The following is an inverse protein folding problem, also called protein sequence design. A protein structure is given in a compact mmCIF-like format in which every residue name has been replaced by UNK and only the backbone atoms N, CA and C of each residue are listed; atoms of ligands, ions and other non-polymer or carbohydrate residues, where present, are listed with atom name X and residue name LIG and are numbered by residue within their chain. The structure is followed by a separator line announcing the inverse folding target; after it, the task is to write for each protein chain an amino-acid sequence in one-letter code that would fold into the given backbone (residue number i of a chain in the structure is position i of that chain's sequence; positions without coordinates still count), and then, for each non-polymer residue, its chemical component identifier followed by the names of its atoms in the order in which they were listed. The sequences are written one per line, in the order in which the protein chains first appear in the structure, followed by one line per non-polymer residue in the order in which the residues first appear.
data_IF_704057814836
#
_entry.id   IF_704057814836
#
_cell.length_a   1.000
_cell.length_b   1.000
_cell.length_c   1.000
_cell.angle_alpha   90.00
_cell.angle_beta   90.00
_cell.angle_gamma   90.00
#
_symmetry.space_group_name_H-M   'P 1'
#
loop_
_entity.id
_entity.type
_entity.pdbx_description
1 polymer ?
#
# COMPACT_ATOMS: atom_id res chain seq x y z
N UNK A 1 -1.79 13.70 -15.04
CA UNK A 1 -2.41 12.11 -14.69
C UNK A 1 -3.87 12.67 -14.93
N UNK A 2 -4.66 12.23 -15.28
CA UNK A 2 -6.15 12.01 -15.77
C UNK A 2 -6.57 10.90 -15.06
N UNK A 3 -6.79 10.91 -13.54
CA UNK A 3 -7.57 10.26 -12.75
C UNK A 3 -8.83 10.05 -13.16
N UNK A 4 -9.34 9.26 -14.36
CA UNK A 4 -10.58 9.25 -14.65
C UNK A 4 -11.41 7.88 -13.41
N UNK A 5 -10.54 6.92 -12.64
CA UNK A 5 -11.04 6.16 -11.70
C UNK A 5 -10.22 5.98 -10.67
N UNK A 6 -11.44 6.80 -9.59
CA UNK A 6 -11.05 6.33 -8.13
C UNK A 6 -11.18 5.05 -7.44
N UNK A 7 -9.70 4.01 -7.00
CA UNK A 7 -10.28 3.13 -6.47
C UNK A 7 -10.43 3.38 -4.76
N UNK A 8 -11.73 2.97 -4.19
CA UNK A 8 -12.07 2.51 -3.17
C UNK A 8 -11.98 0.77 -2.44
N UNK A 9 -11.58 1.13 -1.85
CA UNK A 9 -11.34 -0.08 -0.50
C UNK A 9 -12.80 -0.15 -0.02
N UNK A 10 -13.37 -1.12 -0.23
CA UNK A 10 -14.79 -1.58 0.96
C UNK A 10 -14.73 -2.07 2.17
N UNK A 11 -13.47 -2.34 2.77
CA UNK A 11 -13.29 -2.48 4.06
C UNK A 11 -12.95 -0.92 4.72
N UNK A 12 -12.21 -0.33 3.80
CA UNK A 12 -11.42 0.97 4.55
C UNK A 12 -12.55 2.27 4.30
N UNK A 13 -13.58 1.85 3.21
CA UNK A 13 -14.71 2.76 3.84
C UNK A 13 -15.52 2.23 5.10
N UNK A 14 -15.46 0.80 5.52
CA UNK A 14 -16.62 0.84 6.57
C UNK A 14 -15.61 1.69 7.85
N UNK A 15 -14.61 2.26 8.01
CA UNK A 15 -14.02 2.72 8.68
C UNK A 15 -14.17 3.96 9.19
N UNK A 16 -15.27 4.48 7.90
CA UNK A 16 -15.83 6.10 8.08
C UNK A 16 -17.78 5.95 8.20
N UNK A 17 -18.13 4.74 7.59
CA UNK A 17 -19.28 4.94 7.92
C UNK A 17 -20.10 3.69 8.06
N UNK A 18 -21.25 3.57 8.80
CA UNK A 18 -21.64 2.05 9.29
C UNK A 18 -22.77 1.54 8.35
N UNK A 19 -22.37 0.49 8.12
CA UNK A 19 -23.35 -0.12 6.91
C UNK A 19 -23.36 -1.44 6.93
N UNK A 20 -24.04 -2.20 6.49
CA UNK A 20 -24.41 -3.53 6.57
C UNK A 20 -24.91 -4.16 4.70
N UNK A 21 -24.93 -3.43 3.96
CA UNK A 21 -24.74 -3.63 2.47
C UNK A 21 -23.84 -4.36 1.97
N UNK A 22 -23.92 -5.40 1.41
CA UNK A 22 -23.16 -5.88 0.65
C UNK A 22 -22.27 -5.36 -0.29
N UNK A 23 -21.11 -5.70 -0.75
CA UNK A 23 -20.21 -5.13 -1.90
C UNK A 23 -20.92 -4.38 -3.31
N UNK A 24 -21.84 -5.34 -3.63
CA UNK A 24 -22.67 -4.78 -4.57
C UNK A 24 -23.75 -3.83 -4.60
N UNK A 25 -24.37 -4.24 -3.58
CA UNK A 25 -25.41 -3.18 -2.88
C UNK A 25 -24.87 -1.87 -2.44
N UNK A 26 -22.96 -1.65 -1.79
CA UNK A 26 -22.93 -0.08 -1.71
C UNK A 26 -22.31 0.02 -3.29
N UNK A 27 -22.06 0.04 -4.16
CA UNK A 27 -21.92 -0.14 -5.54
C UNK A 27 -22.91 0.54 -6.32
N UNK A 28 -24.38 -0.45 -6.11
CA UNK A 28 -25.44 0.30 -6.25
C UNK A 28 -26.04 1.46 -5.98
N UNK A 29 -25.73 1.24 -4.41
CA UNK A 29 -26.11 2.69 -3.96
C UNK A 29 -24.78 3.59 -4.14
N UNK A 30 -23.95 3.63 -4.05
CA UNK A 30 -22.79 4.95 -5.15
C UNK A 30 -23.32 5.58 -6.36
N UNK A 31 -23.52 4.59 -7.00
CA UNK A 31 -23.88 4.94 -8.21
C UNK A 31 -25.52 5.58 -8.72
N UNK A 32 -26.33 5.79 -7.46
CA UNK A 32 -27.84 6.10 -7.73
C UNK A 32 -27.41 7.30 -6.82
N UNK A 33 -26.74 7.41 -6.21
CA UNK A 33 -26.46 9.42 -5.47
C UNK A 33 -25.55 9.88 -6.87
N UNK A 34 -25.03 9.27 -7.35
CA UNK A 34 -24.06 9.73 -8.30
C UNK A 34 -22.76 9.98 -8.47
N UNK A 35 -22.20 8.75 -7.61
CA UNK A 35 -20.91 7.91 -7.78
C UNK A 35 -21.03 6.98 -8.93
N UNK A 36 -20.74 7.18 -10.18
CA UNK A 36 -20.69 6.04 -10.91
C UNK A 36 -19.17 4.70 -10.76
N UNK A 37 -20.12 4.13 -10.26
CA UNK A 37 -19.17 2.64 -10.29
C UNK A 37 -19.17 1.97 -11.76
N UNK A 38 -17.81 1.83 -11.70
CA UNK A 38 -17.19 1.31 -13.43
C UNK A 38 -16.77 0.30 -13.49
N UNK A 39 -16.52 -0.73 -12.35
CA UNK A 39 -15.74 -2.14 -11.70
C UNK A 39 -15.87 -2.12 -10.09
N UNK A 40 -16.47 -3.71 -10.17
CA UNK A 40 -16.49 -4.20 -8.42
C UNK A 40 -15.54 -5.06 -8.68
N UNK A 41 -14.49 -5.51 -7.98
CA UNK A 41 -13.40 -6.40 -7.79
C UNK A 41 -13.35 -7.06 -6.69
N UNK A 42 -13.50 -8.47 -6.14
CA UNK A 42 -12.27 -9.10 -5.01
C UNK A 42 -11.06 -9.06 -5.33
N UNK A 43 -9.88 -8.24 -4.36
CA UNK A 43 -8.55 -8.76 -4.30
C UNK A 43 -8.55 -9.18 -3.10
N UNK A 44 -7.45 -9.65 -3.34
CA UNK A 44 -7.25 -10.55 -2.22
C UNK A 44 -5.46 -9.74 -2.11
N UNK A 45 -5.21 -9.85 -0.79
CA UNK A 45 -4.04 -9.01 0.06
C UNK A 45 -2.37 -9.72 -0.61
N UNK A 46 -2.41 -11.21 -0.65
CA UNK A 46 -1.60 -11.96 -1.45
C UNK A 46 -1.78 -12.42 -2.69
N UNK A 47 -1.83 -12.40 -3.94
CA UNK A 47 -1.76 -12.42 -5.29
C UNK A 47 -1.95 -14.17 -5.09
N UNK A 48 -3.14 -14.49 -5.31
CA UNK A 48 -4.00 -16.03 -5.75
C UNK A 48 -4.66 -16.36 -3.99
N UNK A 49 -4.49 -15.59 -3.16
CA UNK A 49 -5.29 -15.54 -1.95
C UNK A 49 -4.80 -17.24 -0.94
N UNK A 50 -3.64 -17.54 -1.44
CA UNK A 50 -3.09 -18.68 -0.99
C UNK A 50 -3.97 -19.94 -0.78
N UNK A 51 -4.90 -19.87 -2.39
CA UNK A 51 -5.52 -20.78 -2.58
C UNK A 51 -4.53 -22.21 -2.74
N UNK A 52 -5.08 -23.12 -2.19
CA UNK A 52 -4.26 -24.90 -2.61
C UNK A 52 -2.73 -24.96 -1.60
N UNK A 53 -2.94 -23.90 -0.72
CA UNK A 53 -1.45 -24.12 0.10
C UNK A 53 -2.30 -24.11 1.81
N UNK A 54 -1.47 -25.31 2.46
CA UNK A 54 -2.05 -25.97 3.74
C UNK A 54 -1.06 -25.76 4.73
N UNK A 55 -1.08 -25.64 5.86
CA UNK A 55 -0.32 -26.74 6.92
C UNK A 55 -0.42 -28.01 6.73
N UNK A 56 0.64 -28.12 6.53
CA UNK A 56 1.58 -29.50 6.56
C UNK A 56 2.43 -29.98 7.73
N UNK A 57 2.21 -31.40 7.82
CA UNK A 57 3.05 -31.71 9.22
C UNK A 57 3.50 -32.83 8.66
N UNK A 58 5.67 -32.54 8.47
CA UNK A 58 6.64 -33.50 8.02
C UNK A 58 6.80 -34.85 8.82
N UNK A 59 6.48 -36.19 8.42
CA UNK A 59 5.94 -36.90 9.17
C UNK A 59 7.90 -37.99 9.43
N UNK A 60 8.12 -37.61 7.99
CA UNK A 60 10.17 -38.66 7.89
C UNK A 60 10.25 -37.51 6.59
N UNK A 61 11.99 -37.30 6.99
CA UNK A 61 12.75 -36.38 6.24
C UNK A 61 13.78 -37.50 5.80
N UNK A 62 14.01 -37.89 5.17
CA UNK A 62 14.89 -39.21 4.38
C UNK A 62 15.94 -38.33 3.37
N UNK A 63 17.22 -38.44 3.26
CA UNK A 63 18.22 -38.14 1.84
C UNK A 63 17.75 -38.29 0.99
N UNK A 64 18.07 -38.05 -0.28
CA UNK A 64 17.59 -38.57 -1.48
C UNK A 64 18.40 -39.36 -2.17
N UNK A 65 17.94 -40.43 -2.69
CA UNK A 65 18.38 -41.78 -3.21
C UNK A 65 19.86 -41.14 -4.22
N UNK A 66 19.22 -40.33 -5.12
CA UNK A 66 20.27 -39.67 -6.26
C UNK A 66 20.85 -38.02 -6.07
N UNK A 67 20.86 -37.33 -5.04
CA UNK A 67 21.19 -36.27 -4.67
C UNK A 67 21.56 -36.01 -3.16
N UNK A 68 22.82 -35.45 -3.25
CA UNK A 68 22.99 -35.01 -1.40
C UNK A 68 22.45 -33.65 -1.21
N UNK A 69 21.70 -32.91 -2.08
CA UNK A 69 21.05 -31.71 -1.02
C UNK A 69 19.40 -31.77 -1.44
N UNK A 70 19.26 -33.03 -1.57
CA UNK A 70 17.45 -33.03 -1.93
C UNK A 70 17.15 -33.90 -0.42
N UNK A 71 15.95 -34.10 -0.02
CA UNK A 71 15.43 -35.03 0.69
C UNK A 71 14.34 -35.17 0.68
N UNK A 72 13.40 -36.49 0.78
CA UNK A 72 12.62 -37.28 0.44
C UNK A 72 11.50 -37.23 1.75
N UNK A 73 10.03 -36.67 1.59
CA UNK A 73 9.92 -36.35 2.65
C UNK A 73 8.08 -37.01 2.88
N UNK A 74 7.73 -37.45 3.70
CA UNK A 74 6.16 -37.79 3.71
C UNK A 74 5.57 -36.82 4.64
N UNK A 75 4.67 -35.97 4.02
CA UNK A 75 3.87 -34.41 4.64
C UNK A 75 2.35 -35.40 4.77
N UNK A 76 2.01 -35.37 5.93
CA UNK A 76 0.45 -35.01 6.41
C UNK A 76 -0.07 -33.63 5.93
N UNK A 77 -1.26 -33.33 5.14
CA UNK A 77 -2.06 -32.89 5.17
C UNK A 77 -3.27 -32.74 5.88
N UNK A 78 -3.82 -33.38 6.74
CA UNK A 78 -4.83 -33.82 7.33
C UNK A 78 -5.91 -34.03 6.24
N UNK A 79 -5.61 -34.32 5.07
CA UNK A 79 -6.95 -35.11 3.83
C UNK A 79 -6.59 -36.44 3.61
N UNK A 80 -6.17 -37.29 4.49
CA UNK A 80 -6.05 -39.15 4.10
C UNK A 80 -4.90 -39.12 4.42
N UNK A 81 -4.53 -40.13 3.24
CA UNK A 81 -2.66 -40.37 3.13
C UNK A 81 -1.74 -39.39 3.02
N UNK A 82 -0.71 -39.42 3.80
CA UNK A 82 0.61 -38.84 3.66
C UNK A 82 1.05 -38.71 2.09
N UNK A 83 1.34 -37.54 1.19
CA UNK A 83 2.00 -37.19 0.49
C UNK A 83 3.70 -37.33 0.42
N UNK A 84 4.00 -37.73 -0.62
CA UNK A 84 5.45 -37.76 -0.79
C UNK A 84 5.78 -36.47 -1.54
N UNK A 85 7.03 -35.49 -0.98
CA UNK A 85 7.29 -34.48 -1.59
C UNK A 85 8.62 -34.33 -1.52
N UNK A 86 9.39 -34.01 -2.51
CA UNK A 86 11.26 -34.02 -2.76
C UNK A 86 11.32 -31.97 -2.53
N UNK A 87 11.85 -32.05 -1.13
CA UNK A 87 12.33 -30.85 -0.72
C UNK A 87 13.96 -30.50 -0.72
N UNK A 88 14.55 -29.00 -1.65
CA UNK A 88 15.42 -29.14 -1.41
C UNK A 88 16.05 -28.23 -0.52
N UNK A 89 15.58 -27.38 0.56
CA UNK A 89 15.83 -26.90 1.06
C UNK A 89 16.47 -26.98 2.81
N UNK A 90 17.75 -26.31 2.94
CA UNK A 90 18.75 -27.05 4.06
C UNK A 90 17.75 -27.15 5.32
N UNK A 91 16.90 -26.70 5.29
CA UNK A 91 16.37 -26.70 7.23
C UNK A 91 14.93 -27.70 7.07
N UNK A 92 14.66 -28.22 6.21
CA UNK A 92 13.76 -29.31 6.18
C UNK A 92 13.94 -30.36 7.11
N UNK A 93 13.64 -30.93 8.21
CA UNK A 93 13.02 -31.85 9.08
C UNK A 93 12.37 -32.69 9.30
N UNK A 94 12.18 -33.86 10.23
CA UNK A 94 11.25 -34.63 9.95
C UNK A 94 10.19 -34.01 11.36
N UNK A 95 9.05 -34.01 11.77
CA UNK A 95 8.29 -33.55 12.49
C UNK A 95 7.92 -31.89 13.02
N UNK A 96 8.52 -31.19 11.99
CA UNK A 96 8.03 -29.84 11.30
C UNK A 96 6.86 -29.52 11.11
N UNK A 97 6.32 -28.55 11.38
CA UNK A 97 4.88 -27.92 10.62
C UNK A 97 5.33 -27.10 9.93
N UNK A 98 5.03 -27.31 8.62
CA UNK A 98 4.85 -26.41 7.24
C UNK A 98 3.83 -25.80 6.64
N UNK A 99 4.44 -25.16 5.25
CA UNK A 99 3.25 -24.57 4.14
C UNK A 99 3.59 -25.28 2.99
N UNK A 100 2.33 -25.86 2.61
CA UNK A 100 2.80 -26.86 1.44
C UNK A 100 1.78 -26.73 0.26
N UNK A 101 2.33 -26.23 -0.77
CA UNK A 101 1.36 -26.21 -1.73
C UNK A 101 0.79 -27.64 -2.60
N UNK A 102 -0.07 -27.77 -2.69
CA UNK A 102 -1.09 -28.95 -3.34
C UNK A 102 -1.23 -29.07 -4.39
N UNK A 103 -1.07 -30.11 -5.40
CA UNK A 103 -1.46 -30.59 -6.65
C UNK A 103 -2.33 -29.57 -6.91
N UNK A 104 -2.39 -28.39 -7.93
CA UNK A 104 -3.37 -27.72 -8.81
C UNK A 104 -2.83 -26.42 -8.32
N UNK A 105 -2.30 -26.01 -7.12
CA UNK A 105 -2.07 -24.83 -6.31
C UNK A 105 -0.87 -24.05 -7.82
N UNK A 106 -1.71 -22.60 -7.41
CA UNK A 106 -0.96 -21.92 -8.34
C UNK A 106 -0.05 -20.66 -7.67
N UNK A 107 1.06 -20.84 -7.76
CA UNK A 107 2.07 -19.98 -6.76
C UNK A 107 2.84 -18.79 -8.15
N UNK A 108 2.63 -17.35 -7.00
CA UNK A 108 2.89 -16.42 -8.32
C UNK A 108 4.38 -15.84 -8.23
N UNK A 109 5.03 -15.20 -9.05
CA UNK A 109 6.25 -14.86 -8.85
C UNK A 109 6.11 -13.60 -10.20
N UNK A 110 6.00 -12.42 -8.79
CA UNK A 110 5.89 -11.11 -10.27
C UNK A 110 4.41 -11.72 -10.50
N UNK A 111 4.49 -10.96 -12.00
CA UNK A 111 3.97 -11.11 -13.04
C UNK A 111 4.02 -12.42 -13.59
N UNK A 112 4.47 -13.42 -13.58
CA UNK A 112 4.45 -14.90 -13.65
C UNK A 112 3.71 -15.65 -12.63
N UNK A 113 3.18 -16.98 -12.82
CA UNK A 113 2.53 -18.13 -12.38
C UNK A 113 2.95 -19.25 -12.56
N UNK A 114 2.88 -20.11 -11.99
CA UNK A 114 3.54 -21.38 -12.09
C UNK A 114 2.26 -22.56 -11.17
N UNK A 115 1.86 -23.72 -12.07
CA UNK A 115 1.15 -24.55 -11.17
C UNK A 115 1.80 -25.47 -10.58
N UNK A 116 1.54 -26.10 -9.33
CA UNK A 116 2.13 -27.24 -9.38
C UNK A 116 1.60 -28.84 -9.42
N UNK A 117 2.45 -29.05 -10.31
CA UNK A 117 1.88 -30.76 -10.79
C UNK A 117 3.00 -31.57 -10.34
N UNK A 118 2.18 -32.84 -10.36
CA UNK A 118 3.07 -34.10 -10.01
C UNK A 118 4.16 -34.07 -10.84
N UNK A 119 5.40 -34.02 -10.08
CA UNK A 119 7.11 -33.74 -10.76
C UNK A 119 7.78 -35.43 -10.68
N UNK A 120 8.57 -35.56 -11.61
CA UNK A 120 9.90 -36.31 -11.23
C UNK A 120 11.42 -35.90 -10.53
N UNK A 121 11.43 -35.66 -9.25
CA UNK A 121 12.90 -35.07 -8.89
C UNK A 121 13.77 -35.83 -8.98
N UNK A 122 14.98 -35.95 -10.15
CA UNK A 122 15.98 -36.62 -10.15
C UNK A 122 15.72 -38.82 -9.86
N UNK A 123 13.95 -38.68 -10.69
CA UNK A 123 14.06 -40.38 -10.90
C UNK A 123 12.92 -40.23 -9.27
N UNK A 124 13.11 -39.98 -8.13
CA UNK A 124 11.68 -39.19 -7.02
C UNK A 124 10.51 -38.87 -7.46
N UNK A 125 9.16 -39.45 -7.41
CA UNK A 125 8.12 -38.66 -7.49
C UNK A 125 7.81 -37.72 -6.47
N UNK A 126 7.06 -36.54 -6.94
CA UNK A 126 7.20 -35.56 -5.84
C UNK A 126 5.33 -34.65 -6.07
N UNK A 127 4.89 -35.04 -5.33
CA UNK A 127 2.73 -34.47 -5.08
C UNK A 127 2.63 -33.11 -4.29
N UNK A 128 3.86 -32.45 -4.55
CA UNK A 128 3.72 -30.84 -3.92
C UNK A 128 5.26 -30.60 -3.44
N UNK A 129 4.84 -29.01 -3.30
CA UNK A 129 5.95 -28.37 -2.22
C UNK A 129 5.68 -27.66 -1.17
N UNK A 130 7.02 -27.86 -0.48
CA UNK A 130 6.83 -27.03 0.47
C UNK A 130 7.69 -25.72 0.43
N UNK A 131 6.88 -24.91 1.08
CA UNK A 131 7.48 -23.48 0.51
C UNK A 131 8.08 -22.55 1.43
N UNK A 132 8.62 -21.25 0.53
CA UNK A 132 9.41 -20.73 1.34
C UNK A 132 8.49 -19.60 1.66
N UNK A 133 8.68 -18.08 2.38
CA UNK A 133 7.76 -16.97 2.26
C UNK A 133 7.51 -16.56 1.25
N UNK A 134 8.79 -15.86 0.46
CA UNK A 134 9.09 -15.26 -0.94
C UNK A 134 7.95 -16.08 -2.24
N UNK A 135 8.15 -17.13 -2.52
CA UNK A 135 7.50 -18.32 -2.80
C UNK A 135 5.59 -18.29 -2.58
N UNK A 136 5.45 -17.98 -1.46
CA UNK A 136 3.64 -17.25 -1.22
C UNK A 136 3.42 -16.06 -1.20
N UNK A 137 4.23 -15.02 -1.08
CA UNK A 137 4.43 -13.88 -1.14
C UNK A 137 3.56 -13.17 0.57
N UNK A 138 4.12 -13.88 1.20
CA UNK A 138 4.43 -13.59 3.02
C UNK A 138 5.62 -12.82 3.36
N UNK A 139 7.05 -12.75 2.88
CA UNK A 139 7.48 -12.38 3.14
C UNK A 139 8.82 -12.65 2.47
N UNK A 140 10.07 -12.16 2.63
CA UNK A 140 11.26 -12.12 1.22
C UNK A 140 12.16 -13.47 1.48
N UNK A 141 12.55 -14.10 2.64
CA UNK A 141 13.20 -15.04 2.87
C UNK A 141 12.85 -15.99 2.14
N UNK A 142 14.37 -16.42 0.96
CA UNK A 142 14.30 -17.50 0.40
C UNK A 142 15.41 -18.69 1.12
N UNK A 143 15.92 -18.40 1.86
CA UNK A 143 16.83 -19.26 2.35
C UNK A 143 16.47 -20.30 3.17
N UNK A 144 15.02 -20.96 3.43
CA UNK A 144 14.95 -22.16 3.54
C UNK A 144 12.93 -22.06 3.65
N UNK A 145 12.51 -23.06 3.79
CA UNK A 145 11.13 -23.29 3.71
C UNK A 145 10.78 -22.77 5.48
N UNK A 146 9.58 -22.50 5.74
CA UNK A 146 8.38 -21.74 6.38
C UNK A 146 8.57 -22.91 7.41
N UNK A 147 8.71 -22.80 8.76
CA UNK A 147 8.73 -23.28 9.86
C UNK A 147 7.71 -22.81 10.56
N UNK A 148 6.84 -23.43 10.69
CA UNK A 148 5.70 -23.12 11.76
C UNK A 148 5.88 -23.55 13.28
N UNK A 149 5.43 -22.81 14.09
CA UNK A 149 4.86 -23.23 15.45
C UNK A 149 4.01 -25.03 15.79
N UNK A 150 4.40 -25.38 16.91
CA UNK A 150 4.03 -26.75 16.99
C UNK A 150 2.56 -26.78 17.26
N UNK A 151 1.87 -26.19 17.48
CA UNK A 151 0.32 -25.85 17.96
C UNK A 151 -0.11 -25.36 16.46
N UNK A 152 0.46 -25.09 15.07
CA UNK A 152 -0.32 -24.90 14.21
C UNK A 152 -0.71 -26.11 13.74
N UNK A 153 -2.57 -25.79 13.10
CA UNK A 153 -3.47 -26.91 12.81
C UNK A 153 -2.94 -27.48 11.60
N UNK A 154 -2.85 -28.96 11.35
CA UNK A 154 -2.44 -29.63 9.97
C UNK A 154 -3.30 -29.78 9.35
N UNK A 155 -3.68 -29.50 8.31
CA UNK A 155 -5.10 -29.36 7.61
C UNK A 155 -5.74 -27.99 6.96
N UNK A 156 -5.22 -27.06 8.47
CA UNK A 156 -6.24 -25.98 7.71
C UNK A 156 -5.57 -25.42 6.75
N UNK A 157 -6.04 -24.43 5.82
CA UNK A 157 -5.67 -23.91 4.66
C UNK A 157 -4.81 -22.49 5.11
N UNK A 158 -3.88 -22.04 4.56
CA UNK A 158 -2.56 -21.38 4.78
C UNK A 158 -3.59 -20.07 4.66
N UNK A 159 -4.67 -19.59 3.97
CA UNK A 159 -5.23 -18.14 3.61
C UNK A 159 -6.03 -18.12 5.46
N UNK A 160 -6.37 -19.21 6.19
CA UNK A 160 -7.36 -18.83 7.17
C UNK A 160 -6.02 -19.12 8.69
N UNK A 161 -5.02 -19.82 7.80
CA UNK A 161 -3.82 -19.73 9.07
C UNK A 161 -3.14 -18.55 9.37
N UNK A 162 -3.31 -17.48 8.25
CA UNK A 162 -2.43 -16.10 8.37
C UNK A 162 -3.44 -15.22 8.51
N UNK A 163 -4.49 -15.54 8.69
CA UNK A 163 -6.06 -14.78 8.36
C UNK A 163 -5.85 -13.39 7.88
N UNK A 164 -5.74 -14.16 6.00
CA UNK A 164 -5.80 -13.18 4.94
C UNK A 164 -7.03 -13.06 4.42
N UNK A 165 -7.69 -11.92 4.43
CA UNK A 165 -8.75 -11.42 4.24
C UNK A 165 -9.18 -10.81 2.76
N UNK A 166 -10.07 -11.17 1.87
CA UNK A 166 -10.53 -10.61 0.50
C UNK A 166 -11.03 -9.25 1.15
N UNK A 167 -10.31 -8.30 0.27
CA UNK A 167 -11.65 -6.72 0.52
C UNK A 167 -11.72 -6.96 -1.04
N UNK A 168 -13.12 -6.28 -1.20
CA UNK A 168 -13.79 -5.58 -2.21
C UNK A 168 -12.90 -4.25 -3.10
N UNK A 169 -12.58 -3.49 -4.21
CA UNK A 169 -12.38 -2.34 -4.56
C UNK A 169 -13.50 -2.32 -5.63
N UNK A 170 -14.22 -0.98 -5.45
CA UNK A 170 -14.85 -0.38 -6.13
C UNK A 170 -14.14 0.91 -7.28
N UNK A 171 -14.27 0.67 -8.18
CA UNK A 171 -13.60 1.83 -9.15
C UNK A 171 -14.67 2.68 -9.05
N UNK A 172 -14.70 3.94 -9.04
CA UNK A 172 -15.82 5.20 -8.85
C UNK A 172 -14.72 6.16 -10.15
N UNK A 173 -16.07 6.34 -11.35
CA UNK A 173 -15.61 7.12 -12.15
C UNK A 173 -15.93 8.86 -11.19
N UNK A 174 -14.90 9.49 -10.85
CA UNK A 174 -15.16 10.63 -10.44
C UNK A 174 -15.15 11.90 -11.51
N UNK A 175 -16.18 12.81 -11.73
CA UNK A 175 -16.55 13.49 -12.42
C UNK A 175 -15.49 15.11 -12.03
N UNK A 176 -15.38 15.58 -12.40
CA UNK A 176 -14.45 16.84 -12.48
C UNK A 176 -14.56 18.30 -11.34
N UNK A 177 -15.93 18.09 -10.87
CA UNK A 177 -16.30 19.21 -10.39
C UNK A 177 -17.23 18.73 -8.58
N UNK A 178 -16.43 17.00 -8.86
CA UNK A 178 -16.52 16.03 -7.68
C UNK A 178 -15.44 16.08 -6.58
N UNK A 179 -14.28 17.14 -6.73
CA UNK A 179 -13.07 16.92 -5.89
C UNK A 179 -13.19 16.63 -4.36
N UNK A 180 -14.66 17.00 -4.09
CA UNK A 180 -14.78 16.48 -2.29
C UNK A 180 -14.86 14.74 -2.31
N UNK A 181 -15.24 14.15 -3.59
CA UNK A 181 -15.44 12.53 -3.76
C UNK A 181 -14.07 12.11 -3.62
N UNK A 182 -12.79 12.69 -3.83
CA UNK A 182 -11.27 12.01 -4.59
C UNK A 182 -11.07 11.66 -2.98
N UNK A 183 -11.37 10.70 -2.35
CA UNK A 183 -11.22 10.19 -1.09
C UNK A 183 -12.07 9.21 -0.33
N UNK A 184 -11.89 8.17 0.34
CA UNK A 184 -12.60 7.27 1.22
C UNK A 184 -13.63 7.89 2.05
N UNK A 185 -13.35 9.01 2.81
CA UNK A 185 -14.02 9.31 3.58
C UNK A 185 -15.01 10.47 2.83
N UNK A 186 -14.60 11.21 1.62
CA UNK A 186 -15.38 11.93 0.26
C UNK A 186 -16.53 10.84 0.01
N UNK A 187 -16.52 9.50 -0.10
CA UNK A 187 -17.40 8.66 -0.75
C UNK A 187 -17.95 8.02 0.35
N UNK A 188 -17.60 8.16 1.68
CA UNK A 188 -18.11 7.55 2.98
C UNK A 188 -19.06 8.74 2.97
N UNK A 189 -18.75 9.97 2.76
CA UNK A 189 -20.17 11.47 3.01
C UNK A 189 -21.19 10.98 2.17
N UNK A 190 -21.01 10.77 0.75
CA UNK A 190 -22.36 10.35 0.00
C UNK A 190 -22.74 9.53 0.11
N UNK A 191 -22.62 8.19 0.66
CA UNK A 191 -22.81 6.64 1.25
C UNK A 191 -23.89 6.56 2.04
N UNK A 192 -22.92 7.81 3.36
CA UNK A 192 -23.75 7.96 4.84
C UNK A 192 -25.04 9.00 4.68
N UNK A 193 -25.44 9.87 3.20
CA UNK A 193 -26.18 10.35 3.00
C UNK A 193 -27.18 9.64 1.70
N UNK A 194 -26.79 8.69 1.34
CA UNK A 194 -27.61 8.07 0.74
C UNK A 194 -28.05 7.13 1.82
N UNK A 195 -27.64 6.31 2.66
CA UNK A 195 -28.22 5.37 3.97
C UNK A 195 -29.03 6.26 4.65
N UNK A 196 -28.79 7.38 4.83
CA UNK A 196 -30.02 8.03 5.87
C UNK A 196 -31.24 8.47 5.11
N UNK A 197 -30.86 9.02 3.80
CA UNK A 197 -32.44 9.23 3.06
C UNK A 197 -33.47 7.93 3.03
N UNK A 198 -32.35 6.72 3.27
CA UNK A 198 -33.28 5.75 2.79
C UNK A 198 -33.20 5.24 4.17
N UNK A 199 -33.79 5.35 5.19
CA UNK A 199 -34.13 4.43 6.47
C UNK A 199 -32.86 3.91 6.87
N UNK A 200 -31.51 3.31 6.77
CA UNK A 200 -30.07 2.82 7.07
C UNK A 200 -30.62 3.40 8.57
N UNK A 201 -29.92 2.87 9.52
CA UNK A 201 -29.46 3.22 11.15
C UNK A 201 -27.72 3.23 10.48
N UNK A 202 -27.29 4.16 10.30
CA UNK A 202 -25.57 4.59 10.13
C UNK A 202 -25.10 5.50 10.93
N UNK A 203 -23.69 5.96 11.11
CA UNK A 203 -23.27 6.60 11.47
C UNK A 203 -22.01 7.19 10.73
N UNK A 204 -21.62 7.95 10.76
CA UNK A 204 -20.19 8.86 10.00
C UNK A 204 -19.03 9.11 10.71
N UNK A 205 -17.99 7.92 10.59
CA UNK A 205 -17.07 8.75 11.68
C UNK A 205 -15.80 9.35 11.14
N UNK A 206 -15.42 10.67 11.58
CA UNK A 206 -14.49 11.09 11.28
C UNK A 206 -13.21 10.99 12.31
N UNK A 207 -12.02 10.45 12.08
CA UNK A 207 -11.03 10.56 12.94
C UNK A 207 -10.67 11.77 13.64
N UNK A 208 -10.52 12.23 14.63
CA UNK A 208 -10.17 13.16 15.57
C UNK A 208 -8.54 13.52 15.16
N UNK A 209 -8.74 14.90 15.71
CA UNK A 209 -7.11 15.18 15.75
C UNK A 209 -6.72 15.93 17.36
N UNK A 210 -7.71 15.19 18.36
CA UNK A 210 -7.79 15.69 19.71
C UNK A 210 -6.47 15.40 20.44
N UNK A 211 -5.37 14.40 20.06
CA UNK A 211 -4.44 13.59 20.71
C UNK A 211 -3.41 14.54 20.27
N UNK A 212 -3.59 15.17 18.91
CA UNK A 212 -2.13 15.90 18.14
C UNK A 212 -2.08 17.49 19.43
N UNK A 213 -0.63 17.23 19.77
CA UNK A 213 0.16 18.24 20.27
C UNK A 213 1.87 18.30 20.22
N UNK A 214 2.02 19.48 19.94
CA UNK A 214 3.48 20.16 19.75
C UNK A 214 4.65 19.70 20.90
N UNK A 215 5.40 18.59 20.37
CA UNK A 215 6.28 17.86 21.58
C UNK A 215 7.48 18.91 21.97
N UNK A 216 7.73 19.58 20.77
CA UNK A 216 9.26 20.89 20.84
C UNK A 216 8.74 21.96 19.74
N UNK A 217 9.75 22.59 20.03
CA UNK A 217 9.65 23.82 19.50
C UNK A 217 11.21 23.63 18.37
N UNK A 218 11.78 22.37 18.34
CA UNK A 218 13.62 22.47 18.06
C UNK A 218 13.46 22.40 16.64
N UNK A 219 13.02 22.63 15.75
CA UNK A 219 13.13 23.09 14.44
C UNK A 219 12.10 24.00 14.27
N UNK A 220 11.83 25.34 14.53
CA UNK A 220 10.98 26.08 13.59
C UNK A 220 11.25 26.48 12.17
N UNK A 221 10.20 26.39 10.84
CA UNK A 221 10.28 26.45 9.44
C UNK A 221 9.19 28.02 9.49
N UNK A 222 9.90 29.00 9.18
CA UNK A 222 9.18 29.92 8.72
C UNK A 222 8.33 29.64 7.86
N UNK A 223 7.50 30.58 7.57
CA UNK A 223 6.54 30.15 5.83
C UNK A 223 6.03 31.28 5.50
N UNK A 224 6.73 32.00 4.16
CA UNK A 224 6.26 33.31 3.26
C UNK A 224 5.45 32.83 2.17
N UNK A 225 4.24 33.31 2.18
CA UNK A 225 3.44 33.38 0.48
C UNK A 225 3.43 34.37 -0.60
N UNK A 226 4.32 34.46 -1.13
CA UNK A 226 4.36 35.87 -2.32
C UNK A 226 3.60 35.81 -2.74
N UNK A 227 2.70 34.86 -3.48
CA UNK A 227 1.41 34.60 -4.41
C UNK A 227 0.03 34.20 -3.66
N UNK A 228 -0.68 35.24 -2.73
CA UNK A 228 -1.58 34.95 -1.88
C UNK A 228 -2.73 33.76 -2.95
N UNK A 229 -3.13 34.59 -3.99
CA UNK A 229 -3.52 34.24 -5.24
C UNK A 229 -3.33 32.58 -5.85
N UNK A 230 -2.24 32.57 -6.10
CA UNK A 230 -2.07 31.06 -6.18
C UNK A 230 -2.00 29.89 -4.93
N UNK A 231 -1.53 30.54 -3.78
CA UNK A 231 -1.12 29.34 -2.77
C UNK A 231 -2.01 30.43 -1.81
N UNK A 232 -3.55 29.93 -1.39
CA UNK A 232 -4.10 30.81 0.10
C UNK A 232 -3.75 30.30 1.09
N UNK A 233 -3.50 29.35 1.46
CA UNK A 233 -2.99 28.77 2.54
C UNK A 233 -2.15 27.62 2.40
N UNK A 234 -0.88 27.79 3.52
CA UNK A 234 0.13 26.56 3.28
C UNK A 234 0.84 26.75 4.75
N UNK A 235 -0.14 25.26 5.15
CA UNK A 235 0.62 24.78 6.63
C UNK A 235 2.05 23.83 6.08
N UNK A 236 2.62 23.76 7.55
CA UNK A 236 3.00 22.73 7.74
C UNK A 236 3.52 22.10 8.64
N UNK A 237 4.38 21.15 9.07
CA UNK A 237 4.85 20.34 10.55
C UNK A 237 5.86 19.99 10.54
N UNK A 238 7.37 20.39 10.88
CA UNK A 238 8.18 19.67 11.43
C UNK A 238 8.32 18.67 12.53
N UNK A 239 8.61 17.25 12.14
CA UNK A 239 8.93 16.09 12.79
C UNK A 239 10.64 15.65 12.52
N UNK A 240 10.81 15.83 14.12
CA UNK A 240 12.29 15.77 14.17
C UNK A 240 12.74 13.89 14.55
N UNK A 241 13.53 13.54 14.33
CA UNK A 241 13.81 11.90 14.77
C UNK A 241 14.09 10.97 14.20
N UNK A 242 13.10 11.39 12.64
CA UNK A 242 12.01 9.90 11.73
C UNK A 242 13.22 8.99 11.94
N UNK A 243 13.07 7.73 11.24
CA UNK A 243 13.91 7.07 10.19
C UNK A 243 12.79 6.26 9.34
N UNK A 244 13.63 6.58 8.38
CA UNK A 244 13.08 6.09 7.10
C UNK A 244 13.27 4.75 7.13
N UNK A 245 12.13 4.54 6.36
CA UNK A 245 11.93 2.71 6.86
C UNK A 245 11.24 1.87 5.92
N UNK A 246 11.00 0.52 5.70
CA UNK A 246 9.70 0.15 5.35
C UNK A 246 8.60 0.03 6.10
N UNK A 247 7.16 0.60 5.60
CA UNK A 247 5.78 0.74 5.99
C UNK A 247 5.60 -0.56 6.82
N UNK A 248 5.09 -0.12 7.79
CA UNK A 248 3.61 -1.22 8.65
C UNK A 248 2.89 -1.89 7.57
N UNK A 249 2.55 -3.29 8.52
CA UNK A 249 2.11 -3.87 7.19
C UNK A 249 0.76 -3.55 6.44
N UNK A 250 -0.10 -3.16 8.07
CA UNK A 250 -1.35 -2.50 8.00
C UNK A 250 -1.32 -0.96 6.50
N UNK A 251 -0.74 -0.69 6.75
CA UNK A 251 -0.26 0.40 5.77
C UNK A 251 -0.03 0.24 3.94
N UNK A 252 0.90 -1.03 3.71
CA UNK A 252 0.96 -1.37 2.80
C UNK A 252 -0.18 -2.04 2.02
N UNK A 253 -0.78 -3.27 3.38
CA UNK A 253 -2.12 -3.62 2.35
C UNK A 253 -2.94 -2.59 2.51
N UNK A 254 -3.47 -1.80 3.21
CA UNK A 254 -4.36 -0.95 2.95
C UNK A 254 -4.25 0.14 1.27
N UNK A 255 -2.69 0.43 0.82
CA UNK A 255 -1.95 1.24 -0.20
C UNK A 255 -2.38 0.28 -1.48
N UNK A 256 -1.70 -1.20 -1.24
CA UNK A 256 -1.55 -2.48 -2.03
C UNK A 256 -3.19 -2.63 -2.84
N UNK A 257 -4.25 -2.90 -1.93
CA UNK A 257 -5.81 -3.03 -2.36
C UNK A 257 -6.25 -1.93 -3.19
N UNK A 258 -5.81 -0.84 -2.83
CA UNK A 258 -6.24 0.42 -4.01
C UNK A 258 -5.35 0.54 -4.75
N UNK A 259 -3.95 -0.29 -5.47
CA UNK A 259 -3.47 -0.39 -6.52
C UNK A 259 -2.21 0.50 -6.35
N UNK A 260 -2.28 1.36 -5.09
CA UNK A 260 -0.93 2.20 -4.75
C UNK A 260 0.08 1.26 -4.23
N UNK A 261 1.68 1.00 -5.10
CA UNK A 261 2.71 0.43 -4.68
C UNK A 261 3.14 1.27 -3.00
N UNK A 262 3.14 0.39 -2.28
CA UNK A 262 4.32 1.07 -1.00
C UNK A 262 5.75 1.32 -1.58
N UNK A 263 6.07 2.21 -0.55
CA UNK A 263 8.05 2.85 -1.07
C UNK A 263 8.44 2.58 0.17
N UNK A 264 7.79 3.91 0.84
CA UNK A 264 8.07 3.82 2.89
C UNK A 264 7.17 4.53 3.26
N UNK A 265 8.15 5.04 4.46
CA UNK A 265 6.53 4.81 5.33
C UNK A 265 6.63 6.71 5.36
N UNK A 266 7.56 6.90 5.54
CA UNK A 266 6.89 8.76 5.13
C UNK A 266 6.37 8.97 3.86
N UNK A 267 6.63 8.36 2.57
CA UNK A 267 5.88 8.48 1.73
C UNK A 267 4.30 7.42 1.53
N UNK A 268 4.23 6.77 1.80
CA UNK A 268 2.85 6.00 2.08
C UNK A 268 2.19 6.86 3.18
N UNK A 269 2.23 7.24 4.31
CA UNK A 269 1.51 7.92 5.44
C UNK A 269 1.28 9.13 4.46
N UNK A 270 1.47 9.84 3.44
CA UNK A 270 1.28 11.00 2.34
C UNK A 270 0.24 10.66 1.76
N UNK A 271 0.42 9.60 1.00
CA UNK A 271 -0.44 8.70 0.00
C UNK A 271 -1.65 8.24 0.56
N UNK A 272 -1.41 7.67 1.94
CA UNK A 272 -2.50 7.53 2.80
C UNK A 272 -3.33 7.93 3.30
N UNK A 273 -2.69 9.69 3.48
CA UNK A 273 -3.72 10.43 4.32
C UNK A 273 -4.50 11.40 2.38
N UNK A 274 -3.86 11.29 1.47
CA UNK A 274 -4.14 11.35 0.23
C UNK A 274 -5.49 10.92 0.07
N UNK A 275 -5.58 9.73 0.16
CA UNK A 275 -6.59 8.31 -0.52
C UNK A 275 -7.78 8.66 0.55
N UNK A 276 -7.03 8.62 2.18
CA UNK A 276 -8.48 8.84 2.69
C UNK A 276 -8.66 10.20 3.13
N UNK A 277 -8.49 11.45 2.94
CA UNK A 277 -8.85 12.85 3.15
C UNK A 277 -9.20 13.11 1.59
N UNK A 278 -8.57 13.09 0.59
CA UNK A 278 -8.43 13.54 -0.46
C UNK A 278 -7.32 15.22 -0.18
N UNK A 279 -6.44 15.34 0.78
CA UNK A 279 -5.41 16.25 0.86
C UNK A 279 -3.94 15.96 0.43
N UNK A 280 -3.93 15.89 -0.99
CA UNK A 280 -2.33 15.80 -1.16
C UNK A 280 -1.66 16.04 -0.69
N UNK A 281 -0.40 15.69 0.26
CA UNK A 281 0.60 16.28 0.92
C UNK A 281 2.01 15.87 0.29
N UNK A 282 3.38 16.63 0.82
CA UNK A 282 4.42 16.49 -0.01
C UNK A 282 5.29 16.39 1.41
N UNK A 283 6.40 15.88 1.41
CA UNK A 283 7.35 15.70 2.55
C UNK A 283 8.96 15.90 2.55
N UNK A 284 9.58 17.11 2.59
CA UNK A 284 10.39 17.60 2.57
C UNK A 284 11.96 17.10 3.55
N UNK A 285 13.04 17.09 3.05
CA UNK A 285 14.00 16.46 4.20
C UNK A 285 14.18 17.82 4.60
N UNK A 286 13.79 18.27 6.06
CA UNK A 286 14.38 19.33 6.41
C UNK A 286 15.65 20.08 6.67
N UNK A 287 16.52 18.74 6.28
CA UNK A 287 17.92 19.51 6.47
C UNK A 287 18.47 20.78 5.24
N UNK A 288 17.47 19.72 3.60
CA UNK A 288 17.59 20.57 2.94
C UNK A 288 16.79 21.89 2.93
N UNK A 289 16.00 22.41 3.63
CA UNK A 289 15.29 23.29 3.75
C UNK A 289 15.96 24.83 4.37
N UNK A 290 16.64 25.29 3.02
CA UNK A 290 17.87 26.11 3.42
C UNK A 290 17.32 27.48 3.76
N UNK A 291 18.25 27.89 5.14
CA UNK A 291 17.44 28.35 6.50
C UNK A 291 16.32 28.85 6.53
N UNK A 292 16.02 27.47 6.83
CA UNK A 292 14.61 26.79 7.42
C UNK A 292 13.41 27.63 6.93
N UNK A 293 13.19 27.84 6.03
CA UNK A 293 12.36 29.01 5.10
C UNK A 293 11.77 28.16 3.84
N UNK A 294 10.42 28.36 4.21
CA UNK A 294 9.64 27.81 2.99
C UNK A 294 8.84 29.25 2.11
N UNK A 295 9.05 29.20 1.21
CA UNK A 295 8.67 30.32 0.24
C UNK A 295 8.16 29.87 -0.81
N UNK A 296 6.80 30.24 -0.61
CA UNK A 296 5.96 30.11 -2.15
C UNK A 296 5.71 31.17 -3.11
N UNK A 297 5.88 31.12 -4.14
CA UNK A 297 6.13 32.13 -5.05
C UNK A 297 6.15 31.45 -6.67
N UNK A 298 6.53 32.06 -7.43
CA UNK A 298 6.49 32.08 -8.83
C UNK A 298 7.92 32.12 -9.28
N UNK A 299 8.55 31.75 -10.39
CA UNK A 299 10.23 31.41 -10.87
C UNK A 299 9.91 32.93 -12.16
N UNK A 300 11.14 33.41 -12.05
CA UNK A 300 11.64 34.02 -13.00
C UNK A 300 11.43 33.00 -14.48
N UNK A 301 10.85 33.69 -15.95
CA UNK A 301 11.38 32.72 -16.65
C UNK A 301 12.52 31.93 -17.25
N UNK A 302 12.65 30.68 -17.64
CA UNK A 302 13.54 29.88 -17.96
C UNK A 302 14.39 29.31 -16.46
N UNK A 303 13.91 29.70 -15.05
CA UNK A 303 14.62 28.86 -14.35
C UNK A 303 14.50 27.58 -14.68
N UNK A 304 15.65 26.76 -14.35
CA UNK A 304 16.06 25.33 -14.17
C UNK A 304 15.41 24.61 -12.93
N UNK A 305 15.06 23.37 -13.29
CA UNK A 305 14.65 22.39 -11.82
C UNK A 305 14.36 21.12 -12.72
N UNK A 306 14.84 20.81 -11.72
CA UNK A 306 15.07 18.61 -12.22
C UNK A 306 14.08 18.42 -11.45
N UNK A 307 12.97 17.45 -11.79
CA UNK A 307 12.01 16.47 -10.93
C UNK A 307 12.92 15.40 -10.41
N UNK A 308 12.14 14.77 -9.54
CA UNK A 308 12.48 13.37 -9.00
C UNK A 308 12.85 12.25 -9.95
N UNK A 309 11.82 12.39 -10.81
CA UNK A 309 12.35 11.23 -11.92
C UNK A 309 13.71 11.91 -12.44
N UNK A 310 14.24 12.93 -12.51
CA UNK A 310 15.42 13.49 -12.89
C UNK A 310 15.56 13.99 -14.64
N UNK A 311 13.99 14.50 -15.14
CA UNK A 311 14.16 15.19 -15.93
C UNK A 311 14.01 16.79 -15.45
N UNK A 312 14.76 17.45 -16.72
CA UNK A 312 14.98 18.56 -16.44
C UNK A 312 14.11 19.81 -17.19
N UNK A 313 13.24 20.52 -16.64
CA UNK A 313 12.17 21.44 -16.82
C UNK A 313 12.39 22.97 -16.78
N UNK A 314 12.15 23.81 -17.86
CA UNK A 314 12.33 25.10 -17.57
C UNK A 314 10.90 26.25 -16.84
N UNK A 315 10.73 26.45 -15.66
CA UNK A 315 9.51 27.07 -15.15
C UNK A 315 9.55 28.44 -16.14
N UNK A 316 8.29 28.58 -15.72
CA UNK A 316 8.18 30.07 -16.55
C UNK A 316 7.13 30.90 -15.29
N UNK A 317 7.48 32.36 -15.88
CA UNK A 317 6.40 33.27 -14.74
C UNK A 317 5.27 32.85 -13.84
N UNK A 318 4.41 31.91 -14.71
CA UNK A 318 3.39 31.31 -14.22
C UNK A 318 3.31 30.29 -12.81
N UNK A 319 4.80 29.57 -13.11
CA UNK A 319 4.69 28.03 -12.60
C UNK A 319 4.81 28.50 -11.01
N UNK A 320 3.83 28.48 -10.05
CA UNK A 320 4.12 28.17 -8.99
C UNK A 320 5.39 27.18 -8.11
N UNK A 321 6.03 27.63 -7.84
CA UNK A 321 6.99 26.86 -7.29
C UNK A 321 6.79 26.85 -5.47
N UNK A 322 7.53 26.19 -4.42
CA UNK A 322 7.74 25.80 -3.07
C UNK A 322 9.13 25.96 -2.94
N UNK A 323 9.96 26.85 -2.43
CA UNK A 323 10.94 27.07 -2.56
C UNK A 323 11.57 27.11 -0.74
N UNK A 324 13.26 26.45 -0.78
CA UNK A 324 13.45 27.18 0.23
C UNK A 324 14.55 28.83 0.33
N UNK A 325 14.85 29.04 1.03
CA UNK A 325 15.33 30.35 1.15
C UNK A 325 16.56 31.06 -0.25
N UNK A 326 17.09 29.93 -0.91
CA UNK A 326 17.85 30.10 -2.11
C UNK A 326 16.98 29.68 -3.44
N UNK A 327 16.69 28.25 -3.48
CA UNK A 327 16.36 27.74 -4.46
C UNK A 327 14.87 26.99 -4.72
N UNK A 328 13.88 26.72 -5.97
CA UNK A 328 12.94 25.67 -6.21
C UNK A 328 13.34 24.54 -5.36
N UNK A 329 12.09 24.15 -4.92
CA UNK A 329 11.61 22.50 -4.06
C UNK A 329 10.91 21.37 -4.71
N UNK A 330 10.38 22.55 -5.02
CA UNK A 330 9.33 21.44 -5.71
C UNK A 330 8.18 22.08 -6.54
N UNK A 331 7.66 21.55 -8.10
CA UNK A 331 6.28 22.45 -8.30
C UNK A 331 5.13 22.20 -8.12
N UNK A 332 4.37 23.46 -7.15
CA UNK A 332 3.82 22.94 -6.11
C UNK A 332 2.47 22.12 -6.71
N UNK A 333 1.77 21.55 -6.18
CA UNK A 333 0.74 20.66 -5.94
C UNK A 333 1.03 19.77 -7.33
N UNK A 334 2.55 19.76 -8.03
CA UNK A 334 2.46 18.97 -9.27
C UNK A 334 3.77 17.87 -9.11
N UNK A 335 4.97 18.41 -8.56
CA UNK A 335 6.16 17.49 -8.89
C UNK A 335 7.31 18.07 -7.54
N UNK A 336 7.74 17.32 -6.99
CA UNK A 336 8.78 17.20 -6.25
C UNK A 336 10.37 17.30 -6.84
N UNK A 337 11.07 18.20 -6.36
CA UNK A 337 12.38 18.25 -7.05
C UNK A 337 13.47 17.35 -5.97
N UNK A 338 14.73 16.75 -7.12
CA UNK A 338 15.35 16.15 -6.72
C UNK A 338 16.19 16.09 -5.63
N UNK A 339 16.43 17.23 -5.12
CA UNK A 339 17.23 18.07 -3.90
C UNK A 339 16.64 17.86 -2.79
N UNK A 340 15.54 17.98 -2.50
CA UNK A 340 14.55 17.90 -1.44
C UNK A 340 13.89 17.11 -0.62
N UNK A 341 13.81 15.54 -1.91
CA UNK A 341 13.01 14.65 -1.21
C UNK A 341 13.69 14.01 -0.01
N UNK A 342 12.71 13.10 0.74
CA UNK A 342 12.99 12.12 1.83
C UNK A 342 14.20 10.74 1.03
N UNK A 343 15.14 10.62 2.05
CA UNK A 343 15.89 9.57 1.64
C UNK A 343 16.46 8.51 3.01
N UNK A 344 16.53 7.46 2.79
CA UNK A 344 16.92 6.22 3.97
C UNK A 344 18.24 7.38 5.19
N UNK A 345 19.00 8.38 4.68
CA UNK A 345 19.14 9.31 5.75
C UNK A 345 18.79 10.29 6.41
N UNK A 346 17.46 10.50 5.84
CA UNK A 346 16.24 11.60 6.42
C UNK A 346 16.20 11.47 7.82
N UNK A 347 16.75 12.43 8.57
CA UNK A 347 16.38 12.26 10.22
C UNK A 347 15.27 13.16 10.72
N UNK A 348 14.89 14.12 9.80
CA UNK A 348 13.92 15.52 10.14
C UNK A 348 13.22 15.87 8.34
N UNK A 349 11.97 15.50 9.29
CA UNK A 349 11.44 15.82 7.61
C UNK A 349 10.10 17.11 8.01
N UNK A 350 9.83 18.07 6.78
CA UNK A 350 8.68 19.14 7.02
C UNK A 350 7.60 18.54 6.27
N UNK A 351 6.57 18.31 6.62
CA UNK A 351 5.29 17.33 6.36
C UNK A 351 4.26 18.82 5.78
N UNK A 352 4.28 18.81 4.70
CA UNK A 352 3.16 20.03 3.76
C UNK A 352 1.87 19.61 3.88
N UNK A 353 0.87 20.72 4.07
CA UNK A 353 -0.32 20.62 3.73
C UNK A 353 -0.83 22.34 3.39
N UNK A 354 -1.29 22.60 1.59
CA UNK A 354 -1.63 23.55 1.32
C UNK A 354 -2.65 23.39 0.21
N UNK A 355 -3.54 24.56 0.18
CA UNK A 355 -4.18 24.96 -0.98
C UNK A 355 -4.18 25.64 -1.70
N UNK A 356 -3.39 25.22 -3.02
CA UNK A 356 -3.52 25.79 -3.84
C UNK A 356 -4.34 26.13 -4.80
N UNK A 357 -4.60 27.65 -5.89
CA UNK A 357 -5.51 27.70 -6.43
C UNK A 357 -5.75 26.78 -7.91
N UNK A 358 -6.76 25.89 -8.26
CA UNK A 358 -6.99 25.13 -9.34
C UNK A 358 -6.22 25.25 -11.00
N UNK A 359 -7.12 26.50 -10.96
CA UNK A 359 -6.36 27.55 -12.38
C UNK A 359 -4.91 27.39 -12.38
N UNK A 360 -4.19 27.70 -11.29
CA UNK A 360 -2.91 28.09 -11.26
C UNK A 360 -1.94 26.60 -11.53
N UNK A 361 -2.61 25.82 -10.92
CA UNK A 361 -1.68 24.49 -10.92
C UNK A 361 -2.01 23.85 -12.47
N UNK A 362 -2.75 24.06 -13.35
CA UNK A 362 -3.48 23.58 -14.83
C UNK A 362 -2.81 23.48 -15.54
N UNK A 363 -2.78 25.69 -15.75
CA UNK A 363 -1.91 26.30 -16.23
C UNK A 363 -0.67 26.24 -16.91
#
# INVERSE_FOLDING_TARGET
LIIHAMNISYKWLKEYVDFDLTPQQTADALTSCGLEVDALEEVQTIKGGLKGLYVGKVLTCEAHPNSDHLHVTMVDLGKGEPQQIVCGAPNVAAGQKVIVADLGCVLYDGDQSFTIKKSKLRGVESLGMICAEDEIGIGTDHAGIIVLPDDAPVGQPAAEYYGLESDWVIEIDITANRGDALSHYGVARDLYAWLKQNGYQTSLHRPGCEAFHVDNHDLPIDVTIENAEACRRYACVSITGCEVKESPQWLKDKLNVIGLRPINNIVDITNYIMMAYGQPMHCFDADMVAGHHIVVRTQPEGTKFVTLDGEEHELGTHDLSICNAEEPMCIAGIFGGKGSGTYETTRNVVLESAYFHPTWIRK
#
